data_IF_313786147880
#
_entry.id   IF_313786147880
#
_cell.length_a   1.000
_cell.length_b   1.000
_cell.length_c   1.000
_cell.angle_alpha   90.00
_cell.angle_beta   90.00
_cell.angle_gamma   90.00
#
_symmetry.space_group_name_H-M   'P 1'
#
loop_
_entity.id
_entity.type
_entity.pdbx_description
1 polymer ?
#
# COMPACT_ATOMS: atom_id res chain seq x y z
N UNK A 1 21.33 -31.37 -5.59
CA UNK A 1 20.72 -29.81 -5.45
C UNK A 1 21.49 -29.32 -4.33
N UNK A 2 22.31 -28.76 -4.64
CA UNK A 2 23.80 -27.92 -3.43
C UNK A 2 23.27 -26.93 -3.35
N UNK A 3 22.79 -27.29 -1.88
CA UNK A 3 22.52 -25.67 -1.04
C UNK A 3 23.93 -24.82 -1.29
N UNK A 4 24.08 -23.70 -0.74
CA UNK A 4 25.08 -22.93 -0.83
C UNK A 4 25.32 -23.24 0.76
N UNK A 5 26.08 -23.93 1.35
CA UNK A 5 26.77 -24.11 2.08
C UNK A 5 26.61 -22.58 2.80
N UNK A 6 26.30 -22.43 3.66
CA UNK A 6 26.19 -21.23 4.86
C UNK A 6 27.78 -20.85 5.46
N UNK A 7 28.56 -21.01 4.25
CA UNK A 7 29.76 -21.00 4.63
C UNK A 7 30.57 -19.84 3.91
N UNK A 8 30.09 -18.62 3.53
CA UNK A 8 30.93 -17.37 2.99
C UNK A 8 30.13 -15.92 3.45
N UNK A 9 29.01 -15.83 4.02
CA UNK A 9 28.02 -14.85 4.93
C UNK A 9 28.04 -15.05 6.34
N UNK A 10 28.71 -14.31 6.49
CA UNK A 10 28.99 -14.19 8.24
C UNK A 10 27.15 -13.67 9.06
N UNK A 11 26.43 -13.44 7.94
CA UNK A 11 24.79 -13.67 9.33
C UNK A 11 24.17 -14.89 8.90
N UNK A 12 23.44 -15.26 10.06
CA UNK A 12 23.04 -16.13 10.22
C UNK A 12 21.64 -16.84 9.35
N UNK A 13 21.76 -17.69 8.60
CA UNK A 13 21.22 -17.67 7.65
C UNK A 13 19.43 -18.30 8.36
N UNK A 14 18.47 -17.75 7.88
CA UNK A 14 17.20 -17.60 8.59
C UNK A 14 15.94 -18.26 8.02
N UNK A 15 15.22 -19.35 8.46
CA UNK A 15 14.19 -20.17 7.44
C UNK A 15 13.25 -19.69 8.15
N UNK A 16 12.92 -19.11 9.40
CA UNK A 16 11.23 -18.89 9.94
C UNK A 16 11.03 -17.51 9.30
N UNK A 17 9.62 -17.50 9.29
CA UNK A 17 9.19 -16.35 8.90
C UNK A 17 8.21 -15.46 10.10
N UNK A 18 8.57 -14.34 10.36
CA UNK A 18 8.18 -13.71 11.23
C UNK A 18 7.94 -12.45 10.88
N UNK A 19 6.72 -12.22 11.15
CA UNK A 19 5.81 -10.98 11.01
C UNK A 19 4.87 -10.36 12.05
N UNK A 20 3.47 -9.60 11.48
CA UNK A 20 2.51 -9.18 12.58
C UNK A 20 1.25 -8.96 11.50
N UNK A 21 0.06 -9.85 12.35
CA UNK A 21 -1.12 -9.27 11.03
C UNK A 21 -2.25 -8.78 12.69
N UNK A 22 -2.70 -7.43 12.32
CA UNK A 22 -3.48 -6.75 13.73
C UNK A 22 -2.93 -6.94 14.62
N UNK A 23 -1.72 -6.56 14.66
CA UNK A 23 -1.21 -6.18 16.79
C UNK A 23 -0.62 -7.85 16.65
N UNK A 24 -0.69 -9.23 16.53
CA UNK A 24 -0.51 -10.55 16.67
C UNK A 24 0.87 -11.02 16.06
N UNK A 25 1.46 -11.23 16.56
CA UNK A 25 3.18 -12.12 15.85
C UNK A 25 2.64 -13.47 15.91
N UNK A 26 3.09 -13.68 14.11
CA UNK A 26 2.90 -14.79 13.25
C UNK A 26 4.35 -15.56 13.01
N UNK A 27 4.45 -16.27 13.46
CA UNK A 27 6.32 -17.50 13.44
C UNK A 27 5.55 -18.34 12.48
N UNK A 28 5.97 -18.57 11.54
CA UNK A 28 6.26 -19.47 10.17
C UNK A 28 7.42 -20.11 10.43
N UNK A 29 7.20 -21.70 10.40
CA UNK A 29 8.28 -22.47 11.02
C UNK A 29 8.87 -23.43 9.34
N UNK A 30 7.53 -23.06 7.90
CA UNK A 30 7.79 -23.68 7.00
C UNK A 30 7.26 -22.82 6.12
N UNK A 31 7.51 -21.54 6.08
CA UNK A 31 6.43 -20.62 4.73
C UNK A 31 6.80 -21.88 2.99
N UNK A 32 5.45 -21.68 2.97
CA UNK A 32 5.84 -21.86 1.11
C UNK A 32 5.85 -20.39 0.06
N UNK A 33 6.81 -20.36 -0.38
CA UNK A 33 7.08 -19.13 -1.39
C UNK A 33 6.12 -18.91 -2.56
N UNK A 34 5.29 -20.42 -2.55
CA UNK A 34 3.86 -20.10 -3.51
C UNK A 34 2.88 -19.77 -2.49
N UNK A 35 2.78 -19.07 -0.69
CA UNK A 35 1.81 -19.02 -0.64
C UNK A 35 1.61 -17.35 -0.63
N UNK A 36 0.69 -16.82 -1.02
CA UNK A 36 0.34 -15.27 -1.78
C UNK A 36 -0.41 -14.94 -0.13
N UNK A 37 0.17 -14.15 0.82
CA UNK A 37 -0.84 -13.40 1.59
C UNK A 37 -2.02 -13.41 1.93
N UNK A 38 -2.93 -13.21 0.55
CA UNK A 38 -4.56 -13.45 0.80
C UNK A 38 -4.81 -15.05 0.90
N UNK A 39 -4.13 -15.60 0.35
CA UNK A 39 -4.26 -17.21 0.76
C UNK A 39 -4.11 -17.22 2.48
N UNK A 40 -3.00 -16.75 2.54
CA UNK A 40 -2.61 -17.05 4.40
C UNK A 40 -3.29 -16.29 5.04
N UNK A 41 -3.77 -14.93 4.94
CA UNK A 41 -4.83 -14.61 5.90
C UNK A 41 -6.52 -15.32 6.01
N UNK A 42 -6.44 -16.07 4.86
CA UNK A 42 -7.96 -16.34 5.00
C UNK A 42 -7.90 -17.65 5.22
N UNK A 43 -7.04 -18.60 4.74
CA UNK A 43 -7.27 -20.12 4.41
C UNK A 43 -6.28 -20.21 6.51
N UNK A 44 -5.11 -19.80 6.58
CA UNK A 44 -4.19 -20.31 7.49
C UNK A 44 -4.72 -19.29 8.95
N UNK A 45 -4.70 -17.94 8.91
CA UNK A 45 -5.19 -17.29 9.98
C UNK A 45 -6.77 -17.43 9.84
N UNK A 46 -7.78 -17.27 9.25
CA UNK A 46 -8.92 -16.95 9.27
C UNK A 46 -9.53 -15.73 9.35
N UNK A 47 -8.79 -15.12 8.65
CA UNK A 47 -9.18 -13.55 8.48
C UNK A 47 -9.75 -13.50 7.17
N UNK A 48 -11.16 -13.54 7.06
CA UNK A 48 -11.61 -13.77 5.51
C UNK A 48 -12.23 -12.52 5.20
N UNK A 49 -12.29 -11.14 5.89
CA UNK A 49 -12.51 -9.91 5.60
C UNK A 49 -11.92 -9.40 3.95
N UNK A 50 -10.27 -9.52 4.13
CA UNK A 50 -9.78 -9.76 2.95
C UNK A 50 -10.30 -10.49 2.05
N UNK A 51 -10.77 -9.94 0.53
CA UNK A 51 -11.42 -10.91 -0.35
C UNK A 51 -10.71 -11.27 -1.76
N UNK A 52 -10.70 -12.02 -2.28
CA UNK A 52 -10.17 -12.46 -3.84
C UNK A 52 -11.46 -12.27 -4.74
N UNK A 53 -10.77 -11.05 -5.17
CA UNK A 53 -11.88 -10.64 -6.86
C UNK A 53 -11.32 -11.34 -8.21
N UNK A 54 -9.87 -10.39 -8.18
CA UNK A 54 -9.64 -10.93 -9.81
C UNK A 54 -8.23 -11.80 -9.80
N UNK A 55 -7.40 -11.87 -8.69
CA UNK A 55 -6.42 -12.45 -8.79
C UNK A 55 -4.77 -11.65 -9.54
N UNK A 56 -4.62 -10.51 -9.90
CA UNK A 56 -3.97 -9.88 -10.75
C UNK A 56 -4.00 -8.17 -10.42
N UNK A 57 -4.16 -7.76 -9.47
CA UNK A 57 -4.13 -6.63 -8.79
C UNK A 57 -5.23 -5.35 -8.94
N UNK A 58 -6.03 -5.60 -10.20
CA UNK A 58 -7.02 -4.69 -10.78
C UNK A 58 -7.84 -4.11 -10.09
N UNK A 59 -8.96 -5.07 -8.96
CA UNK A 59 -9.81 -4.66 -8.66
C UNK A 59 -9.77 -4.01 -7.40
N UNK A 60 -8.49 -4.56 -6.33
CA UNK A 60 -8.07 -4.02 -4.84
C UNK A 60 -9.39 -4.38 -4.10
N UNK A 61 -9.96 -5.66 -4.38
CA UNK A 61 -10.82 -6.71 -2.97
C UNK A 61 -9.86 -6.50 -2.37
N UNK A 62 -8.82 -7.28 -1.98
CA UNK A 62 -7.44 -8.10 -1.29
C UNK A 62 -7.08 -7.06 -0.46
N UNK A 63 -6.91 -5.44 -1.05
CA UNK A 63 -6.14 -4.52 -0.50
C UNK A 63 -6.39 -4.55 1.30
N UNK A 64 -5.13 -5.04 1.38
CA UNK A 64 -4.47 -4.43 3.08
C UNK A 64 -3.03 -3.18 3.33
N UNK A 65 -3.23 -2.50 4.67
CA UNK A 65 -2.05 -2.36 4.71
C UNK A 65 -0.84 -2.85 5.07
N UNK A 66 0.32 -2.29 4.74
CA UNK A 66 1.66 -2.88 5.12
C UNK A 66 2.19 -2.05 5.49
N UNK A 67 2.78 -2.16 6.66
CA UNK A 67 3.66 -0.92 7.79
C UNK A 67 5.20 -1.79 8.05
N UNK A 68 6.00 -0.82 7.82
CA UNK A 68 7.58 -0.76 8.11
C UNK A 68 7.80 0.07 8.86
N UNK A 69 9.21 -0.39 9.54
CA UNK A 69 9.53 0.93 10.54
C UNK A 69 11.17 1.31 9.05
N UNK A 70 10.74 2.33 8.71
CA UNK A 70 12.16 2.98 8.27
C UNK A 70 13.15 3.69 9.55
N UNK A 71 14.22 3.12 9.33
CA UNK A 71 15.17 3.48 10.14
C UNK A 71 16.24 4.50 10.21
N UNK A 72 16.29 4.74 8.35
CA UNK A 72 16.98 6.20 8.31
C UNK A 72 15.98 7.49 8.40
N UNK A 73 15.19 6.95 8.46
CA UNK A 73 13.95 8.23 8.98
C UNK A 73 13.18 8.42 9.92
N UNK A 74 13.62 7.61 10.92
CA UNK A 74 12.88 7.06 12.23
C UNK A 74 11.17 7.64 12.13
N UNK A 75 10.88 6.75 11.13
CA UNK A 75 9.52 6.98 11.06
C UNK A 75 8.45 5.47 10.59
N UNK A 76 7.63 5.19 10.75
CA UNK A 76 6.56 4.24 10.28
C UNK A 76 6.34 4.67 8.86
N UNK A 77 6.44 3.61 7.73
CA UNK A 77 5.30 3.95 6.52
C UNK A 77 4.58 3.06 6.33
N UNK A 78 3.53 3.42 5.62
CA UNK A 78 2.40 2.83 5.54
C UNK A 78 2.05 2.56 4.23
N UNK A 79 2.16 1.52 3.51
CA UNK A 79 0.82 1.14 1.85
C UNK A 79 0.01 0.41 2.40
N UNK A 80 -0.11 0.53 0.97
CA UNK A 80 -1.87 0.17 0.67
C UNK A 80 -1.34 -0.57 -0.40
N UNK A 81 -1.42 -2.66 -0.37
CA UNK A 81 -0.89 -3.73 -1.10
C UNK A 81 -2.14 -4.47 -0.98
N UNK A 82 -2.15 -5.53 -2.91
CA UNK A 82 -3.22 -6.26 -3.00
C UNK A 82 -2.61 -7.37 -2.49
N UNK A 83 -3.05 -7.77 -1.45
CA UNK A 83 -2.68 -9.45 -0.95
C UNK A 83 -2.62 -10.76 -2.08
N UNK A 84 -3.31 -10.38 -2.96
CA UNK A 84 -3.55 -11.78 -3.93
C UNK A 84 -1.96 -11.98 -4.54
N UNK A 85 -1.62 -10.97 -4.87
CA UNK A 85 -0.07 -10.67 -5.43
C UNK A 85 1.03 -10.79 -4.37
N UNK A 86 1.40 -10.44 -2.79
CA UNK A 86 2.21 -10.15 -2.39
C UNK A 86 2.49 -11.53 -1.45
N UNK A 87 3.89 -11.88 -2.28
CA UNK A 87 4.06 -13.45 -1.73
C UNK A 87 4.13 -13.28 0.13
N UNK A 88 3.38 -14.58 0.61
CA UNK A 88 3.81 -14.44 2.16
C UNK A 88 5.22 -14.09 2.74
N UNK A 89 6.47 -14.83 1.85
CA UNK A 89 7.53 -14.79 2.21
C UNK A 89 8.19 -13.55 2.23
N UNK A 90 7.40 -12.46 2.12
CA UNK A 90 7.84 -11.10 1.61
C UNK A 90 7.68 -10.08 3.00
N UNK A 91 6.71 -10.95 3.95
CA UNK A 91 6.25 -10.12 4.86
C UNK A 91 7.52 -10.56 6.44
N UNK A 92 8.37 -10.64 5.64
CA UNK A 92 8.93 -10.92 7.00
C UNK A 92 9.83 -9.59 7.56
N UNK A 93 9.56 -9.34 8.83
CA UNK A 93 9.62 -7.74 9.38
C UNK A 93 8.25 -6.78 9.47
N UNK A 94 7.38 -7.01 8.88
CA UNK A 94 6.27 -6.15 8.09
C UNK A 94 5.61 -6.74 9.63
N UNK A 95 4.13 -5.39 9.67
CA UNK A 95 3.49 -5.36 9.98
C UNK A 95 1.70 -5.06 8.89
N UNK A 96 0.90 -6.41 8.71
CA UNK A 96 -0.19 -6.52 8.22
C UNK A 96 -1.35 -5.82 8.86
N UNK A 97 -2.19 -5.28 8.32
CA UNK A 97 -3.33 -5.06 8.79
C UNK A 97 -4.35 -5.08 7.76
N UNK A 98 -5.71 -5.81 7.90
CA UNK A 98 -6.88 -6.43 7.53
C UNK A 98 -8.19 -5.57 7.82
N UNK A 99 -8.75 -5.56 7.36
CA UNK A 99 -10.31 -4.50 7.15
C UNK A 99 -10.86 -5.13 9.22
N UNK A 100 -10.69 -6.69 9.66
CA UNK A 100 -10.73 -6.51 11.10
C UNK A 100 -9.48 -5.98 11.79
N UNK A 101 -8.45 -5.44 11.70
CA UNK A 101 -7.52 -5.03 12.60
C UNK A 101 -7.94 -3.64 12.99
N UNK A 102 -8.71 -2.68 11.99
CA UNK A 102 -8.82 -1.46 11.83
C UNK A 102 -10.42 -1.26 13.04
N UNK A 103 -10.78 -2.79 13.47
CA UNK A 103 -12.31 -2.44 13.97
C UNK A 103 -13.37 -3.69 13.31
N UNK A 104 -14.47 -3.79 14.22
CA UNK A 104 -15.43 -4.76 14.12
C UNK A 104 -16.55 -4.21 14.88
N UNK A 105 -17.85 -4.86 14.32
CA UNK A 105 -19.30 -5.21 15.55
C UNK A 105 -19.18 -5.18 16.51
N UNK A 106 -18.55 -6.23 16.96
CA UNK A 106 -18.18 -7.13 17.84
C UNK A 106 -17.48 -5.85 19.00
N UNK A 107 -16.70 -5.12 18.22
CA UNK A 107 -15.56 -4.13 19.34
C UNK A 107 -16.56 -2.81 18.82
N UNK A 108 -15.23 -1.92 18.48
CA UNK A 108 -16.10 -0.58 17.91
C UNK A 108 -15.85 -0.65 16.24
N UNK A 109 -16.71 0.01 15.13
CA UNK A 109 -16.43 0.52 14.18
C UNK A 109 -15.33 1.78 13.92
N UNK A 110 -14.28 1.24 13.09
CA UNK A 110 -13.30 2.03 12.79
C UNK A 110 -14.08 3.52 11.91
N UNK A 111 -14.20 5.08 12.27
CA UNK A 111 -14.96 6.24 11.53
C UNK A 111 -14.99 5.67 9.55
N UNK A 112 -13.79 5.13 9.54
CA UNK A 112 -13.71 4.42 7.87
C UNK A 112 -14.52 3.33 7.23
N UNK A 113 -14.94 2.52 8.86
CA UNK A 113 -16.08 1.32 8.35
C UNK A 113 -17.55 2.00 8.72
N UNK A 114 -17.58 2.96 9.89
CA UNK A 114 -18.80 3.27 9.94
C UNK A 114 -19.20 4.50 8.76
N UNK A 115 -18.73 5.71 8.27
CA UNK A 115 -19.14 6.42 7.57
C UNK A 115 -18.98 5.85 5.91
N UNK A 116 -18.56 4.83 5.45
CA UNK A 116 -18.88 4.15 4.29
C UNK A 116 -19.97 3.94 4.31
N UNK A 117 -20.25 2.90 5.30
CA UNK A 117 -21.69 2.09 5.64
C UNK A 117 -22.87 3.18 5.94
N UNK A 118 -23.24 4.20 6.50
CA UNK A 118 -24.10 5.28 6.88
C UNK A 118 -24.48 6.07 5.37
N UNK A 119 -23.08 6.39 5.00
CA UNK A 119 -23.22 7.12 3.45
C UNK A 119 -24.30 6.06 2.66
N UNK A 120 -24.33 4.78 2.33
CA UNK A 120 -24.76 3.74 1.54
C UNK A 120 -24.06 3.70 0.74
N UNK A 121 -22.80 3.35 0.92
CA UNK A 121 -21.36 3.57 0.03
C UNK A 121 -21.01 2.01 0.11
N UNK A 122 -21.60 0.90 0.60
CA UNK A 122 -22.18 -0.26 0.64
C UNK A 122 -23.05 -0.86 0.28
N UNK A 123 -23.49 -1.63 -1.06
CA UNK A 123 -24.82 -2.21 -1.49
C UNK A 123 -24.30 -4.02 -0.82
N UNK A 124 -23.80 -4.91 -2.40
CA UNK A 124 -23.29 -5.96 -2.24
C UNK A 124 -22.04 -6.53 -1.27
N UNK A 125 -21.43 -5.47 -0.80
CA UNK A 125 -20.35 -5.82 0.51
C UNK A 125 -19.27 -6.11 0.19
N UNK A 126 -18.74 -6.58 -1.37
CA UNK A 126 -18.01 -7.53 -1.46
C UNK A 126 -16.43 -6.61 -1.96
N UNK A 127 -16.42 -5.37 -2.54
CA UNK A 127 -15.91 -4.24 -2.28
C UNK A 127 -15.10 -3.91 -1.09
N UNK A 128 -15.96 -3.40 0.03
CA UNK A 128 -16.27 -2.73 0.96
C UNK A 128 -14.90 -2.75 1.34
N UNK A 129 -14.38 -3.97 2.13
CA UNK A 129 -13.24 -4.27 2.86
C UNK A 129 -11.43 -3.40 2.28
N UNK A 130 -12.19 -3.75 0.67
CA UNK A 130 -10.72 -3.32 -0.20
C UNK A 130 -10.51 -1.98 -0.02
N UNK A 131 -11.77 -1.16 0.07
CA UNK A 131 -12.07 0.34 -0.28
C UNK A 131 -11.89 0.84 1.30
N UNK A 132 -12.70 0.03 2.02
CA UNK A 132 -12.02 0.88 3.14
C UNK A 132 -10.70 1.06 3.76
N UNK A 133 -9.78 -0.08 3.31
CA UNK A 133 -8.42 -0.13 3.69
C UNK A 133 -7.93 0.52 2.71
N UNK A 134 -8.36 0.65 1.45
CA UNK A 134 -7.76 1.90 0.70
C UNK A 134 -7.17 3.29 1.47
N UNK A 135 -8.86 3.50 2.09
CA UNK A 135 -9.15 4.98 2.74
C UNK A 135 -8.88 4.83 3.84
N UNK A 136 -8.45 3.95 4.77
CA UNK A 136 -7.57 3.60 6.01
C UNK A 136 -6.11 4.20 6.14
N UNK A 137 -5.71 3.64 4.84
CA UNK A 137 -4.24 3.37 4.82
C UNK A 137 -3.69 5.18 4.37
N UNK A 138 -4.80 5.53 3.21
CA UNK A 138 -5.02 7.14 3.83
C UNK A 138 -4.37 7.86 4.28
N UNK A 139 -5.60 7.60 5.69
CA UNK A 139 -5.73 8.83 6.32
C UNK A 139 -3.95 8.31 7.39
N UNK A 140 -3.32 6.99 7.24
CA UNK A 140 -2.50 6.94 8.21
C UNK A 140 -1.50 7.22 7.47
N UNK A 141 -1.12 7.75 6.48
CA UNK A 141 -0.23 7.94 5.39
C UNK A 141 -0.06 9.77 5.12
N UNK A 142 -1.11 10.24 5.20
CA UNK A 142 -1.07 11.76 4.99
C UNK A 142 -2.04 12.41 6.78
N UNK A 143 -1.49 13.58 6.88
CA UNK A 143 -2.23 14.40 7.72
C UNK A 143 -3.11 15.12 7.72
N UNK A 144 -2.92 15.85 6.39
CA UNK A 144 -4.08 16.44 6.13
C UNK A 144 -4.36 15.68 4.64
N UNK A 145 -5.69 14.97 4.38
CA UNK A 145 -6.31 14.84 3.18
C UNK A 145 -7.09 15.73 2.37
N UNK A 146 -6.70 15.88 0.82
CA UNK A 146 -6.96 16.52 -0.09
C UNK A 146 -7.63 15.16 -0.83
N UNK A 147 -8.54 16.32 -1.56
CA UNK A 147 -9.78 15.31 -3.10
C UNK A 147 -9.10 14.18 -3.77
N UNK A 148 -8.29 15.35 -4.15
CA UNK A 148 -6.82 14.28 -5.33
C UNK A 148 -5.96 13.25 -4.83
N UNK A 149 -5.92 13.33 -3.29
CA UNK A 149 -5.63 12.16 -2.55
C UNK A 149 -6.13 10.67 -2.72
N UNK A 150 -7.50 11.16 -1.84
CA UNK A 150 -8.51 10.09 -2.12
C UNK A 150 -8.76 9.82 -4.03
N UNK A 151 -9.27 10.56 -4.71
CA UNK A 151 -9.37 10.17 -5.96
C UNK A 151 -7.83 9.05 -6.71
N UNK A 152 -6.50 9.32 -6.08
CA UNK A 152 -5.23 8.70 -6.17
C UNK A 152 -5.43 7.24 -5.68
N UNK A 153 -6.21 7.16 -4.56
CA UNK A 153 -6.44 5.95 -3.14
C UNK A 153 -7.21 5.20 -3.85
N UNK A 154 -8.29 5.52 -4.43
CA UNK A 154 -9.26 4.59 -4.82
C UNK A 154 -8.79 3.96 -6.41
N UNK A 155 -7.87 4.44 -7.39
CA UNK A 155 -7.92 4.43 -8.59
C UNK A 155 -7.63 2.73 -9.20
N UNK A 156 -7.47 2.11 -7.88
CA UNK A 156 -6.95 0.40 -7.70
C UNK A 156 -8.36 -0.47 -7.07
N UNK A 157 -9.09 0.17 -6.84
CA UNK A 157 -10.36 -0.61 -6.34
C UNK A 157 -11.67 0.06 -7.22
N UNK A 158 -12.09 -1.31 -7.46
CA UNK A 158 -13.79 -1.34 -8.33
C UNK A 158 -14.72 -1.69 -7.41
N UNK A 159 -15.46 -1.25 -8.08
CA UNK A 159 -17.09 -1.41 -7.19
C UNK A 159 -18.10 -1.42 -8.47
N UNK A 160 -18.79 -2.39 -8.96
CA UNK A 160 -19.82 -2.60 -10.07
C UNK A 160 -21.33 -2.16 -9.20
N UNK A 161 -21.39 -2.20 -8.22
CA UNK A 161 -22.77 -1.79 -7.70
C UNK A 161 -23.04 0.18 -7.38
N UNK A 162 -22.54 0.45 -6.64
CA UNK A 162 -22.67 1.71 -6.28
C UNK A 162 -22.66 2.81 -7.02
N UNK A 163 -21.98 2.90 -8.15
CA UNK A 163 -21.29 3.96 -8.72
C UNK A 163 -20.71 4.59 -8.31
N UNK A 164 -19.77 4.61 -7.60
CA UNK A 164 -18.92 5.25 -6.51
C UNK A 164 -19.21 6.51 -6.01
N UNK A 165 -20.82 7.10 -6.11
CA UNK A 165 -21.01 8.31 -6.00
C UNK A 165 -21.06 8.50 -4.19
N UNK A 166 -21.89 6.96 -3.88
CA UNK A 166 -21.90 7.07 -2.02
C UNK A 166 -20.44 6.91 -1.39
N UNK A 167 -19.36 6.29 -1.96
CA UNK A 167 -18.53 5.62 -1.59
C UNK A 167 -17.68 7.22 -1.02
N UNK A 168 -17.71 8.12 -2.37
CA UNK A 168 -16.79 9.76 -2.58
C UNK A 168 -17.54 10.16 -1.66
N UNK A 169 -18.86 10.48 -1.85
CA UNK A 169 -19.60 11.64 -0.45
C UNK A 169 -19.69 10.78 1.05
N UNK A 170 -19.48 9.75 1.18
CA UNK A 170 -19.07 9.18 2.69
C UNK A 170 -17.58 9.63 2.58
N UNK A 171 -16.60 9.86 2.02
CA UNK A 171 -15.12 10.03 2.54
C UNK A 171 -14.97 11.85 2.45
N UNK A 172 -15.45 12.20 1.58
CA UNK A 172 -15.27 13.08 1.51
C UNK A 172 -15.27 14.04 2.72
N UNK A 173 -15.99 13.59 3.49
CA UNK A 173 -16.17 13.71 5.35
C UNK A 173 -15.10 13.64 5.94
N UNK A 174 -13.83 13.24 5.45
CA UNK A 174 -12.54 13.57 6.12
C UNK A 174 -11.54 14.03 5.83
N UNK A 175 -12.30 14.72 4.43
CA UNK A 175 -11.22 16.37 4.18
C UNK A 175 -11.49 17.63 4.68
N UNK A 176 -10.08 17.70 5.51
CA UNK A 176 -10.06 18.87 6.33
C UNK A 176 -11.46 20.04 6.55
N UNK A 177 -12.06 20.13 5.23
CA UNK A 177 -13.01 21.55 5.17
C UNK A 177 -14.78 21.15 5.87
N UNK A 178 -14.27 19.36 5.93
CA UNK A 178 -15.76 19.04 6.76
C UNK A 178 -15.21 19.03 8.36
N UNK A 179 -14.22 18.64 8.52
CA UNK A 179 -13.77 18.29 9.76
C UNK A 179 -13.83 19.34 10.78
N UNK A 180 -12.61 20.09 9.97
CA UNK A 180 -12.67 21.77 10.55
C UNK A 180 -14.12 22.80 10.95
N UNK A 181 -15.11 22.36 10.17
CA UNK A 181 -16.27 23.01 10.30
C UNK A 181 -17.52 23.00 11.17
N UNK A 182 -16.71 21.19 12.02
CA UNK A 182 -17.70 20.64 12.67
C UNK A 182 -17.35 20.92 14.40
N UNK A 183 -15.63 21.29 14.15
CA UNK A 183 -14.79 21.33 15.51
C UNK A 183 -15.35 23.24 16.20
N UNK A 184 -15.59 24.03 14.89
CA UNK A 184 -15.59 25.19 15.31
C UNK A 184 -17.21 25.43 15.92
N UNK A 185 -18.51 24.75 15.13
CA UNK A 185 -19.47 24.60 15.57
C UNK A 185 -19.95 24.53 16.96
N UNK A 186 -19.53 23.47 17.69
CA UNK A 186 -19.08 23.44 19.22
C UNK A 186 -18.64 24.47 19.83
N UNK A 187 -18.01 25.38 19.61
CA UNK A 187 -18.25 27.09 20.24
C UNK A 187 -18.64 28.35 19.68
N UNK A 188 -19.71 28.23 20.65
CA UNK A 188 -20.59 29.75 20.17
C UNK A 188 -19.66 31.00 19.96
N UNK A 189 -19.23 30.96 18.64
CA UNK A 189 -19.50 33.01 18.19
C UNK A 189 -19.19 32.78 16.96
N UNK A 190 -20.48 33.31 16.15
CA UNK A 190 -20.15 33.46 14.72
C UNK A 190 -18.66 34.36 13.99
N UNK A 191 -18.54 34.13 12.87
CA UNK A 191 -18.09 35.08 11.75
C UNK A 191 -15.94 34.10 11.88
N UNK A 192 -16.59 33.33 10.64
CA UNK A 192 -15.64 33.85 9.51
C UNK A 192 -15.12 32.84 8.76
N UNK A 193 -15.00 32.92 7.20
CA UNK A 193 -14.21 32.00 6.74
C UNK A 193 -15.20 31.80 5.23
N UNK A 194 -15.34 32.49 4.21
CA UNK A 194 -15.97 32.31 2.94
C UNK A 194 -16.94 32.54 2.42
N UNK A 195 -17.28 33.91 2.96
CA UNK A 195 -18.39 34.72 1.80
C UNK A 195 -18.50 35.00 0.45
N UNK A 196 -19.13 34.15 -0.78
CA UNK A 196 -18.86 34.61 -1.89
C UNK A 196 -18.81 35.72 -2.18
N UNK A 197 -18.09 36.48 -3.07
CA UNK A 197 -18.23 38.48 -3.25
C UNK A 197 -19.70 39.17 -3.57
N UNK A 198 -20.43 37.57 -4.11
CA UNK A 198 -21.58 38.17 -4.68
C UNK A 198 -22.72 38.27 -3.44
N UNK A 199 -22.18 38.25 -2.36
CA UNK A 199 -23.09 38.99 -0.91
C UNK A 199 -24.50 37.74 -0.93
N UNK A 200 -25.50 38.14 -0.94
CA UNK A 200 -27.08 37.85 -1.14
C UNK A 200 -27.29 37.24 -2.16
N UNK A 201 -26.65 37.53 -3.37
CA UNK A 201 -26.86 37.13 -4.55
C UNK A 201 -25.92 35.76 -4.87
N UNK A 202 -25.07 35.26 -4.08
CA UNK A 202 -24.67 33.64 -4.57
C UNK A 202 -25.85 32.72 -4.85
N UNK A 203 -24.99 32.02 -5.72
CA UNK A 203 -25.57 31.00 -6.29
C UNK A 203 -26.03 29.75 -5.15
N UNK A 204 -24.75 30.01 -4.02
CA UNK A 204 -25.15 29.10 -3.03
C UNK A 204 -26.12 29.45 -2.27
N UNK A 205 -26.93 30.70 -2.23
CA UNK A 205 -27.87 31.11 -1.32
C UNK A 205 -28.98 30.89 -2.29
N UNK A 206 -29.22 30.66 -3.29
CA UNK A 206 -30.41 29.89 -4.16
C UNK A 206 -30.86 28.75 -3.18
N UNK A 207 -31.83 28.88 -2.16
CA UNK A 207 -32.39 27.67 -1.94
C UNK A 207 -33.54 27.14 -3.12
N UNK A 208 -32.85 26.04 -3.24
CA UNK A 208 -33.22 25.06 -4.15
C UNK A 208 -34.58 24.95 -3.62
N UNK A 209 -35.98 25.12 -3.17
CA UNK A 209 -37.21 24.79 -3.20
C UNK A 209 -37.38 23.38 -3.43
N UNK A 210 -36.51 22.53 -4.02
CA UNK A 210 -36.61 21.02 -3.27
C UNK A 210 -36.14 20.66 -2.22
N UNK A 211 -36.96 20.21 -1.61
CA UNK A 211 -36.90 19.73 -0.29
C UNK A 211 -35.44 18.44 -0.44
N UNK A 212 -34.51 18.62 -1.11
CA UNK A 212 -33.14 17.86 -0.66
C UNK A 212 -33.01 17.27 0.36
N UNK A 213 -33.80 16.06 0.89
CA UNK A 213 -33.47 15.91 1.82
C UNK A 213 -31.82 14.56 1.74
N UNK A 214 -30.78 15.18 2.59
CA UNK A 214 -29.72 14.33 2.63
C UNK A 214 -29.91 12.85 3.20
N UNK A 215 -29.57 12.30 2.24
CA UNK A 215 -29.78 10.48 2.02
C UNK A 215 -28.95 9.99 3.67
N UNK A 216 -28.25 10.68 4.52
CA UNK A 216 -27.52 10.35 5.55
C UNK A 216 -26.72 11.79 6.25
N UNK A 217 -27.53 11.70 7.80
CA UNK A 217 -26.96 12.83 8.64
C UNK A 217 -25.36 12.66 8.95
N UNK A 218 -24.41 13.59 8.51
CA UNK A 218 -23.01 13.78 8.41
C UNK A 218 -22.93 14.06 10.06
N UNK A 219 -23.96 15.10 10.83
CA UNK A 219 -23.26 14.97 12.16
C UNK A 219 -23.38 13.94 13.26
N UNK A 220 -24.01 12.85 12.61
CA UNK A 220 -24.42 11.50 13.34
C UNK A 220 -22.72 10.91 13.58
N UNK A 221 -21.82 11.23 12.61
CA UNK A 221 -20.47 10.52 12.06
C UNK A 221 -19.52 10.50 13.78
N UNK A 222 -18.76 9.28 14.35
CA UNK A 222 -17.81 9.60 15.19
C UNK A 222 -16.55 10.18 14.59
N UNK A 223 -15.95 11.13 15.05
CA UNK A 223 -14.35 11.88 14.86
C UNK A 223 -13.58 10.99 14.51
N UNK A 224 -12.92 11.57 14.00
CA UNK A 224 -11.64 10.79 13.40
C UNK A 224 -10.05 10.97 14.40
N UNK A 225 -9.91 9.94 15.30
CA UNK A 225 -8.84 10.29 15.83
C UNK A 225 -7.51 9.48 15.67
N UNK A 226 -6.47 10.08 15.42
CA UNK A 226 -5.67 9.64 14.98
C UNK A 226 -4.51 9.17 15.79
N UNK A 227 -5.07 8.87 17.48
CA UNK A 227 -4.29 8.50 18.05
C UNK A 227 -4.75 7.24 18.82
N UNK A 228 -5.60 6.71 18.36
CA UNK A 228 -6.48 5.53 19.19
C UNK A 228 -6.50 4.68 17.78
N UNK A 229 -5.23 4.86 16.67
CA UNK A 229 -5.00 3.71 15.85
C UNK A 229 -4.29 2.61 16.42
N UNK A 230 -4.46 1.96 15.52
CA UNK A 230 -3.69 0.53 16.28
C UNK A 230 -2.23 0.80 16.28
N UNK A 231 -1.27 0.53 17.27
CA UNK A 231 0.12 0.73 17.57
C UNK A 231 0.79 -0.17 16.94
N UNK A 232 1.89 0.65 15.86
CA UNK A 232 2.99 -0.16 15.57
C UNK A 232 3.99 -0.92 16.49
N UNK A 233 3.70 -2.69 15.94
CA UNK A 233 4.44 -3.61 16.67
C UNK A 233 5.97 -3.01 17.08
N UNK A 234 5.82 -2.98 18.81
CA UNK A 234 6.98 -2.30 19.05
C UNK A 234 8.40 -3.29 19.37
N UNK A 235 8.06 -4.53 18.71
CA UNK A 235 9.68 -5.11 18.48
C UNK A 235 9.71 -4.46 17.72
N UNK A 236 8.88 -4.92 16.14
CA UNK A 236 9.16 -4.29 14.87
C UNK A 236 10.37 -2.68 14.85
N UNK A 237 9.64 -1.84 16.08
CA UNK A 237 10.12 -0.98 16.37
C UNK A 237 11.40 -0.64 16.90
N UNK A 238 11.57 -1.47 18.20
CA UNK A 238 12.76 -1.31 18.75
C UNK A 238 13.75 -2.00 18.34
N UNK A 239 13.57 -3.63 17.97
CA UNK A 239 14.84 -4.56 17.75
C UNK A 239 15.17 -4.47 15.84
N UNK A 240 16.28 -4.14 15.44
CA UNK A 240 16.19 -4.18 13.90
C UNK A 240 16.80 -5.58 13.48
N UNK A 241 16.72 -7.15 14.80
CA UNK A 241 16.88 -8.39 14.35
C UNK A 241 16.23 -8.78 13.27
N UNK A 242 15.01 -8.00 12.17
CA UNK A 242 14.87 -8.81 10.77
C UNK A 242 15.09 -7.72 9.74
N UNK A 243 15.53 -6.54 9.89
CA UNK A 243 15.98 -5.83 8.96
C UNK A 243 17.12 -5.92 8.25
N UNK A 244 18.60 -7.00 8.51
CA UNK A 244 19.40 -7.05 7.44
C UNK A 244 19.14 -9.09 7.58
N UNK A 245 18.40 -9.33 7.81
CA UNK A 245 18.48 -10.67 7.59
C UNK A 245 18.60 -11.66 6.13
N UNK A 246 19.55 -12.29 5.90
CA UNK A 246 19.71 -12.88 4.89
C UNK A 246 18.73 -14.33 5.01
N UNK A 247 17.60 -14.49 4.35
CA UNK A 247 16.74 -15.46 4.42
C UNK A 247 16.40 -16.42 3.13
N UNK A 248 16.12 -17.76 3.71
CA UNK A 248 15.91 -18.99 2.59
C UNK A 248 14.52 -19.39 3.00
N UNK A 249 13.84 -19.89 2.43
CA UNK A 249 12.70 -20.11 2.42
C UNK A 249 12.22 -21.07 1.35
N UNK A 250 12.53 -22.84 1.95
CA UNK A 250 12.10 -24.04 0.91
C UNK A 250 10.73 -24.56 0.74
N UNK A 251 10.18 -24.17 -0.50
CA UNK A 251 8.70 -25.05 -0.58
C UNK A 251 9.38 -25.89 -1.60
N UNK A 252 7.47 -27.21 -1.37
CA UNK A 252 7.67 -28.25 -2.15
C UNK A 252 8.76 -27.80 -4.20
N UNK A 253 8.23 -26.84 -4.53
CA UNK A 253 8.49 -26.47 -5.72
C UNK A 253 9.46 -25.53 -5.75
N UNK A 254 9.35 -24.75 -5.07
CA UNK A 254 10.01 -23.72 -5.30
C UNK A 254 10.78 -23.17 -3.73
N UNK A 255 12.15 -22.20 -3.99
CA UNK A 255 12.71 -21.69 -3.48
C UNK A 255 13.07 -20.34 -3.36
N UNK A 256 13.20 -19.58 -2.26
CA UNK A 256 12.89 -18.14 -1.90
C UNK A 256 14.42 -17.79 -1.56
N UNK A 257 15.31 -16.85 -1.87
CA UNK A 257 16.04 -16.33 -1.34
C UNK A 257 16.54 -14.70 -1.38
N UNK A 258 16.42 -13.81 -0.14
CA UNK A 258 16.50 -12.89 0.08
C UNK A 258 18.06 -12.10 0.48
N UNK A 259 19.14 -12.04 -0.53
CA UNK A 259 20.27 -11.74 -0.51
C UNK A 259 20.19 -10.54 0.49
N UNK A 260 21.72 -9.92 1.36
CA UNK A 260 21.39 -8.78 1.98
C UNK A 260 22.49 -7.61 0.91
N UNK A 261 23.77 -8.59 0.09
CA UNK A 261 24.53 -7.67 -0.55
C UNK A 261 24.54 -7.90 -1.88
N UNK A 262 24.86 -7.42 -3.11
CA UNK A 262 24.72 -6.84 -4.03
C UNK A 262 25.87 -8.85 -4.46
N UNK A 263 27.34 -9.05 -3.70
CA UNK A 263 28.09 -10.01 -3.67
C UNK A 263 27.11 -11.66 -4.22
N UNK A 264 26.55 -11.86 -2.54
CA UNK A 264 25.58 -12.68 -2.56
C UNK A 264 24.62 -13.07 -3.65
N UNK A 265 23.74 -11.93 -4.14
CA UNK A 265 23.10 -11.71 -5.25
C UNK A 265 23.38 -12.36 -6.60
N UNK A 266 24.78 -11.59 -7.03
CA UNK A 266 25.19 -12.20 -8.06
C UNK A 266 25.81 -13.68 -7.54
N UNK A 267 26.35 -14.33 -7.01
CA UNK A 267 26.83 -15.69 -6.60
C UNK A 267 25.15 -16.41 -6.94
N UNK A 268 24.37 -16.15 -6.38
CA UNK A 268 23.37 -17.05 -6.61
C UNK A 268 22.22 -17.07 -8.00
N UNK A 269 22.71 -15.32 -8.99
CA UNK A 269 22.17 -15.49 -10.31
C UNK A 269 23.58 -16.70 -11.14
N UNK A 270 24.18 -16.30 -10.87
CA UNK A 270 25.71 -17.01 -11.19
C UNK A 270 25.31 -18.49 -11.09
N UNK A 271 24.73 -19.25 -10.21
CA UNK A 271 24.52 -20.35 -9.91
C UNK A 271 23.07 -21.18 -10.57
N UNK A 272 22.15 -19.83 -10.21
CA UNK A 272 20.91 -20.02 -11.10
C UNK A 272 20.59 -19.18 -12.10
N UNK A 273 21.26 -19.00 -12.81
CA UNK A 273 21.16 -18.46 -13.88
C UNK A 273 19.40 -17.93 -14.37
N UNK A 274 18.58 -18.77 -14.32
CA UNK A 274 17.42 -18.95 -14.00
C UNK A 274 16.33 -18.23 -13.40
N UNK A 275 16.91 -18.09 -12.23
CA UNK A 275 16.16 -17.80 -10.98
C UNK A 275 15.51 -16.50 -11.35
N UNK A 276 14.10 -16.24 -10.47
CA UNK A 276 13.32 -15.31 -11.27
C UNK A 276 13.88 -13.75 -9.80
N UNK A 277 14.24 -12.41 -10.83
CA UNK A 277 14.45 -11.60 -9.94
C UNK A 277 12.88 -11.06 -9.29
N UNK A 278 12.35 -11.42 -7.99
CA UNK A 278 11.37 -10.51 -7.38
C UNK A 278 10.99 -9.58 -6.91
N UNK A 279 10.67 -8.40 -6.78
CA UNK A 279 10.41 -7.08 -6.43
C UNK A 279 9.04 -6.95 -5.15
N UNK A 280 8.42 -6.19 -6.38
CA UNK A 280 6.91 -6.70 -6.49
C UNK A 280 5.80 -7.65 -6.68
N UNK A 281 6.52 -8.24 -7.35
CA UNK A 281 5.38 -9.67 -7.70
C UNK A 281 4.40 -9.10 -8.64
N UNK A 282 4.68 -8.08 -9.26
CA UNK A 282 3.34 -7.41 -10.06
C UNK A 282 2.75 -7.97 -11.55
N UNK A 283 4.29 -8.57 -11.79
CA UNK A 283 4.44 -9.55 -13.41
C UNK A 283 4.20 -11.32 -12.83
N UNK A 284 5.61 -11.32 -12.40
CA UNK A 284 5.51 -12.75 -11.81
C UNK A 284 3.85 -13.31 -11.27
N UNK A 285 3.61 -12.89 -10.25
CA UNK A 285 2.10 -13.11 -9.97
C UNK A 285 0.87 -13.77 -10.34
N UNK A 286 1.27 -12.76 -11.76
CA UNK A 286 0.11 -13.20 -12.85
C UNK A 286 0.84 -14.34 -13.88
N UNK A 287 1.43 -14.25 -14.14
CA UNK A 287 3.01 -15.25 -14.65
C UNK A 287 2.33 -16.61 -13.70
N UNK A 288 2.24 -16.96 -12.78
CA UNK A 288 1.99 -17.72 -12.23
C UNK A 288 0.79 -18.43 -12.50
N UNK A 289 -0.10 -17.17 -11.81
CA UNK A 289 -1.46 -17.75 -11.88
C UNK A 289 -1.99 -17.76 -13.16
N UNK A 290 -1.99 -17.43 -14.10
CA UNK A 290 -2.93 -17.23 -15.55
C UNK A 290 -2.04 -17.78 -16.93
N UNK A 291 -0.39 -17.48 -16.36
CA UNK A 291 0.45 -18.10 -17.91
C UNK A 291 1.08 -19.94 -17.38
N UNK A 292 0.73 -19.97 -16.06
CA UNK A 292 1.24 -21.03 -15.50
C UNK A 292 2.42 -21.48 -15.69
N UNK A 293 3.27 -20.18 -15.31
CA UNK A 293 4.45 -20.30 -15.69
C UNK A 293 5.13 -20.82 -13.69
N UNK A 294 6.15 -21.54 -14.17
CA UNK A 294 7.03 -22.33 -13.06
C UNK A 294 8.24 -21.76 -12.57
N UNK A 295 8.77 -20.82 -11.47
CA UNK A 295 10.01 -20.16 -11.03
C UNK A 295 10.35 -21.01 -10.05
N UNK A 296 11.09 -21.89 -9.94
CA UNK A 296 11.64 -22.89 -8.99
C UNK A 296 12.67 -22.12 -7.72
N UNK A 297 13.52 -21.09 -8.54
CA UNK A 297 14.34 -20.12 -7.47
C UNK A 297 13.93 -18.76 -7.74
N UNK A 298 13.28 -18.24 -6.77
CA UNK A 298 13.40 -16.66 -6.44
C UNK A 298 14.07 -15.87 -5.84
N UNK A 299 14.68 -14.52 -5.71
CA UNK A 299 15.29 -13.99 -5.52
C UNK A 299 14.95 -12.37 -5.32
N UNK A 300 14.67 -12.23 -3.90
CA UNK A 300 14.18 -10.78 -3.40
C UNK A 300 15.71 -10.26 -3.51
N UNK A 301 16.02 -8.87 -3.94
CA UNK A 301 16.90 -7.97 -4.11
C UNK A 301 16.59 -6.77 -2.94
N UNK A 302 15.68 -7.03 -2.37
CA UNK A 302 14.50 -5.54 -1.73
C UNK A 302 15.81 -5.00 -0.49
N UNK A 303 16.97 -6.28 0.10
CA UNK A 303 17.77 -5.49 1.03
C UNK A 303 19.57 -5.23 0.38
N UNK A 304 19.59 -5.19 -0.83
CA UNK A 304 20.66 -5.28 -1.37
C UNK A 304 21.06 -3.65 -1.76
N UNK A 305 21.72 -3.06 -1.25
CA UNK A 305 21.58 -1.09 -1.34
C UNK A 305 21.64 -0.91 -2.90
N UNK A 306 22.45 -1.12 -3.48
CA UNK A 306 22.74 -0.80 -4.85
C UNK A 306 21.13 -1.01 -6.09
N UNK A 307 20.09 -1.80 -5.77
CA UNK A 307 19.26 -2.26 -5.88
C UNK A 307 17.99 -1.01 -5.70
N UNK A 308 18.40 -0.78 -4.45
CA UNK A 308 17.11 0.13 -3.96
C UNK A 308 17.29 1.81 -3.71
N UNK A 309 18.94 2.10 -4.38
CA UNK A 309 19.17 3.68 -4.02
C UNK A 309 18.68 4.19 -5.35
N UNK A 310 18.61 5.92 -4.81
CA UNK A 310 18.63 6.66 -6.14
C UNK A 310 19.62 7.32 -5.78
N UNK A 311 20.66 8.01 -6.59
CA UNK A 311 21.97 8.54 -6.47
C UNK A 311 21.64 9.57 -7.77
N UNK A 312 21.97 11.07 -7.22
CA UNK A 312 22.15 12.04 -8.00
C UNK A 312 23.40 12.05 -8.39
N UNK A 313 23.59 12.31 -9.55
CA UNK A 313 25.03 12.72 -10.08
C UNK A 313 25.21 14.24 -10.96
N UNK A 314 26.41 14.64 -11.76
CA UNK A 314 26.12 15.48 -12.41
C UNK A 314 25.22 15.70 -14.07
N UNK A 315 25.17 14.53 -14.23
CA UNK A 315 24.14 14.42 -15.80
C UNK A 315 22.74 13.83 -15.16
N UNK A 316 22.25 13.52 -14.04
CA UNK A 316 21.18 13.02 -13.96
C UNK A 316 20.85 12.21 -12.34
N UNK A 317 19.79 11.37 -12.19
CA UNK A 317 19.58 10.22 -11.20
C UNK A 317 20.04 9.10 -11.98
N UNK A 318 20.86 8.06 -11.18
CA UNK A 318 20.76 7.02 -11.45
C UNK A 318 19.91 6.09 -10.14
N UNK A 319 19.09 5.44 -10.94
CA UNK A 319 17.92 5.06 -10.10
C UNK A 319 17.73 3.22 -9.73
N UNK A 320 18.36 2.44 -8.56
CA UNK A 320 18.38 1.17 -8.42
C UNK A 320 17.09 0.73 -9.42
N UNK A 321 17.29 -0.38 -9.50
CA UNK A 321 16.31 -1.35 -10.12
C UNK A 321 15.11 -2.04 -9.36
N UNK A 322 15.31 -2.11 -8.11
CA UNK A 322 14.47 -2.86 -7.16
C UNK A 322 13.52 -1.25 -6.44
N UNK A 323 13.57 0.25 -6.88
CA UNK A 323 13.35 1.00 -6.16
C UNK A 323 12.07 1.06 -6.86
N UNK A 324 10.64 1.60 -5.86
CA UNK A 324 9.65 1.21 -6.19
C UNK A 324 8.87 2.63 -7.18
N UNK A 325 8.07 2.41 -8.08
CA UNK A 325 7.13 3.34 -8.50
C UNK A 325 6.74 4.42 -7.82
N UNK A 326 6.27 4.14 -6.40
CA UNK A 326 5.95 5.25 -5.78
C UNK A 326 7.19 6.17 -4.87
N UNK A 327 8.54 5.01 -4.52
CA UNK A 327 9.42 5.95 -4.17
C UNK A 327 10.23 6.49 -5.49
N UNK A 328 10.13 6.51 -6.35
CA UNK A 328 10.56 7.41 -8.00
C UNK A 328 9.82 8.33 -8.42
N UNK A 329 8.64 8.50 -8.02
CA UNK A 329 7.53 9.17 -8.11
C UNK A 329 7.47 10.11 -7.19
N UNK A 330 8.06 10.09 -5.59
CA UNK A 330 8.17 10.92 -4.79
C UNK A 330 9.93 11.95 -4.92
N UNK A 331 10.72 11.41 -5.66
CA UNK A 331 11.89 11.63 -5.97
C UNK A 331 11.48 12.96 -7.09
N UNK A 332 10.91 12.02 -7.90
CA UNK A 332 10.64 12.98 -8.91
C UNK A 332 10.40 14.69 -8.80
N UNK A 333 9.18 14.11 -7.93
CA UNK A 333 7.68 15.55 -7.44
C UNK A 333 9.21 16.15 -7.03
N UNK A 334 10.16 16.24 -6.10
CA UNK A 334 10.86 16.60 -5.43
C UNK A 334 11.59 17.49 -6.15
N UNK A 335 12.33 16.84 -7.11
CA UNK A 335 13.18 17.36 -8.04
C UNK A 335 12.50 18.91 -8.76
N UNK A 336 11.28 18.24 -9.17
CA UNK A 336 10.87 19.22 -10.06
C UNK A 336 10.20 20.60 -9.59
N UNK A 337 10.43 20.23 -8.26
CA UNK A 337 10.01 21.69 -7.44
C UNK A 337 11.48 22.46 -7.00
N UNK A 338 12.34 22.21 -7.07
CA UNK A 338 13.95 22.27 -6.55
C UNK A 338 14.67 22.96 -7.88
N UNK A 339 14.58 22.20 -8.81
CA UNK A 339 15.04 22.30 -10.24
C UNK A 339 14.74 23.03 -11.32
N UNK A 340 15.43 23.70 -12.52
CA UNK A 340 14.48 24.64 -13.24
C UNK A 340 14.12 23.56 -14.09
N UNK A 341 12.45 24.21 -14.95
CA UNK A 341 12.08 23.69 -15.93
C UNK A 341 12.67 23.38 -17.21
N UNK A 342 13.77 23.51 -17.06
CA UNK A 342 14.21 22.79 -18.55
C UNK A 342 15.05 21.49 -17.76
N UNK A 343 15.79 21.16 -16.57
CA UNK A 343 15.83 19.75 -16.16
C UNK A 343 15.30 18.83 -15.94
N UNK A 344 14.43 18.85 -15.64
CA UNK A 344 13.08 18.32 -15.36
C UNK A 344 12.25 17.91 -16.04
N UNK A 345 11.70 18.27 -17.34
CA UNK A 345 11.16 18.14 -18.46
C UNK A 345 10.54 16.70 -18.82
N UNK A 346 11.51 15.56 -18.74
CA UNK A 346 11.18 13.76 -18.73
C UNK A 346 10.66 13.44 -17.38
N UNK A 347 10.91 14.10 -16.25
CA UNK A 347 10.86 13.76 -15.02
C UNK A 347 9.23 13.87 -14.76
N UNK A 348 8.86 15.26 -15.31
CA UNK A 348 7.22 15.88 -15.43
C UNK A 348 6.53 14.63 -16.45
N UNK A 349 7.28 14.19 -17.31
CA UNK A 349 6.40 13.50 -18.21
C UNK A 349 6.27 11.90 -18.09
N UNK A 350 7.31 11.54 -17.23
CA UNK A 350 7.33 10.42 -16.37
C UNK A 350 5.90 9.67 -15.29
N UNK A 351 6.36 11.10 -14.45
CA UNK A 351 4.45 11.52 -13.33
C UNK A 351 3.66 11.60 -13.87
N UNK A 352 3.11 12.50 -15.16
CA UNK A 352 2.07 12.45 -16.04
C UNK A 352 1.65 10.95 -16.77
N UNK A 353 2.63 10.26 -16.53
CA UNK A 353 2.07 8.65 -17.11
C UNK A 353 2.31 7.94 -15.85
N UNK A 354 2.61 7.81 -14.60
CA UNK A 354 2.56 7.27 -13.83
C UNK A 354 1.42 7.88 -13.09
N UNK A 355 0.32 8.83 -13.07
CA UNK A 355 -0.52 9.16 -12.83
C UNK A 355 -1.61 8.32 -13.29
N UNK A 356 -1.42 7.69 -14.01
CA UNK A 356 -2.47 6.80 -15.23
C UNK A 356 -2.24 5.35 -15.09
N UNK A 357 -0.68 5.06 -14.43
CA UNK A 357 -0.46 4.11 -14.05
C UNK A 357 -0.57 3.10 -13.12
N UNK A 358 -1.65 2.15 -13.04
CA UNK A 358 -2.93 1.40 -12.13
C UNK A 358 -3.32 1.77 -10.97
N UNK A 359 -3.56 1.33 -9.97
CA UNK A 359 -3.49 1.60 -8.39
C UNK A 359 -2.49 2.45 -7.46
N UNK A 360 -2.65 3.07 -6.97
CA UNK A 360 -1.94 3.05 -5.88
C UNK A 360 -1.25 1.82 -5.13
N UNK A 361 -1.86 0.82 -4.61
CA UNK A 361 -1.24 -0.55 -4.43
C UNK A 361 -0.38 -1.64 -5.42
N UNK A 362 -0.63 -1.38 -6.62
CA UNK A 362 0.63 -1.86 -7.40
C UNK A 362 1.96 -0.83 -7.45
N UNK A 363 1.48 0.56 -7.36
CA UNK A 363 2.64 1.11 -7.55
C UNK A 363 3.87 1.46 -6.70
N UNK A 364 2.91 0.91 -5.10
CA UNK A 364 4.03 0.75 -3.77
C UNK A 364 4.80 -0.64 -3.82
N UNK A 365 4.67 -1.24 -4.62
CA UNK A 365 5.56 -2.39 -4.76
C UNK A 365 5.83 -2.58 -5.76
N UNK A 366 5.58 -2.24 -6.87
CA UNK A 366 5.59 -2.29 -8.46
C UNK A 366 6.90 -1.39 -8.44
N UNK A 367 8.27 -2.33 -9.22
CA UNK A 367 10.03 -1.59 -9.20
C UNK A 367 10.12 -1.01 -10.50
N UNK A 368 10.59 -0.23 -10.93
CA UNK A 368 10.88 0.21 -11.84
C UNK A 368 12.14 -0.47 -12.87
N UNK A 369 12.85 -1.31 -12.16
CA UNK A 369 13.50 -2.11 -12.80
C UNK A 369 12.91 -3.33 -13.25
N UNK A 370 11.54 -4.27 -13.05
CA UNK A 370 10.75 -4.79 -13.35
C UNK A 370 9.98 -4.46 -14.37
N UNK A 371 9.34 -3.20 -14.14
CA UNK A 371 8.45 -2.79 -15.01
C UNK A 371 9.03 -2.78 -16.63
N UNK A 372 10.47 -2.19 -16.38
CA UNK A 372 11.29 -2.05 -18.02
C UNK A 372 11.59 -3.65 -18.35
N UNK A 373 12.06 -4.84 -17.08
CA UNK A 373 12.89 -6.03 -17.66
C UNK A 373 11.73 -6.72 -18.32
N UNK A 374 10.75 -6.36 -18.05
CA UNK A 374 8.94 -7.04 -18.51
C UNK A 374 8.66 -6.86 -19.76
N UNK A 375 9.40 -5.96 -20.53
CA UNK A 375 9.60 -5.75 -21.41
C UNK A 375 8.28 -5.85 -22.49
N UNK A 376 6.60 -5.13 -21.80
CA UNK A 376 6.30 -5.29 -22.43
C UNK A 376 5.87 -4.49 -23.27
N UNK A 377 5.27 -4.91 -24.78
CA UNK A 377 4.39 -3.81 -25.58
C UNK A 377 3.60 -3.01 -25.23
N UNK A 378 3.16 -2.64 -24.15
CA UNK A 378 2.76 -1.63 -23.92
C UNK A 378 2.51 -1.46 -22.17
#
# INVERSE_FOLDING_TARGET
MGILNADEEASEVNTELVFYVNGKKVIETKPDPEWTLLWYLRKKLRLTGTKLGCAEGGCGACTVMISKYNRKEKKIVHLAVNACLAPVCAMHGLAVTTIEGIGSTKTKLHPVQERLAKAHGSQCGFCTPGIVMSMYTLLRSCKKVNFSDMEVAFQGNLCRCTGYRAIIEGYKTFIEDWETNRIVNDKSNGSSGGACGMGKDCCKNSTDNSETEFIFDKSSFLPYDSSQEPIFPPELKLSPIYDDQYLIYQGAKTAWYRPTTLESMLKLKNQYPEAKIVVGNTEVGVEVKFKHCVYPVIIMPNLVPEMNSVLETDTGLVVGAAVTLMEIENVFRKNIELLPKYKTRTLTTIIDMLNWFAGKQIRNVAAIGGNIMTGSPI
#
